data_IF_485053067940
#
_entry.id   IF_485053067940
#
_cell.length_a   1.000
_cell.length_b   1.000
_cell.length_c   1.000
_cell.angle_alpha   90.00
_cell.angle_beta   90.00
_cell.angle_gamma   90.00
#
_symmetry.space_group_name_H-M   'P 1'
#
loop_
_entity.id
_entity.type
_entity.pdbx_description
1 polymer ?
#
# COMPACT_ATOMS: atom_id res chain seq x y z
N UNK A 1 32.33 48.49 4.83
CA UNK A 1 31.41 48.11 3.80
C UNK A 1 30.38 47.47 4.26
N UNK A 2 29.24 48.02 3.59
CA UNK A 2 27.81 47.24 4.13
C UNK A 2 27.65 45.55 2.86
N UNK A 3 28.31 44.66 4.24
CA UNK A 3 28.75 43.34 2.91
C UNK A 3 26.94 43.13 3.41
N UNK A 4 26.17 42.51 2.60
CA UNK A 4 24.72 41.96 2.81
C UNK A 4 24.97 40.14 3.38
N UNK A 5 24.49 40.06 4.76
CA UNK A 5 24.13 38.78 5.22
C UNK A 5 23.25 38.20 4.90
N UNK A 6 23.79 37.52 3.45
CA UNK A 6 23.27 36.12 2.91
C UNK A 6 22.55 34.92 3.90
N UNK A 7 21.49 34.30 4.26
CA UNK A 7 20.85 33.50 5.36
C UNK A 7 19.61 32.66 4.11
N UNK A 8 19.81 31.61 3.78
CA UNK A 8 19.12 30.64 3.35
C UNK A 8 17.93 30.00 4.39
N UNK A 9 16.95 29.95 4.26
CA UNK A 9 15.77 28.50 4.79
C UNK A 9 15.82 27.61 4.00
N UNK A 10 16.43 26.74 4.43
CA UNK A 10 16.09 24.79 4.04
C UNK A 10 14.86 24.63 5.58
N UNK A 11 14.38 23.33 4.62
CA UNK A 11 13.86 22.24 5.42
C UNK A 11 11.82 22.11 5.09
N UNK A 12 11.57 21.05 5.16
CA UNK A 12 10.23 20.59 5.17
C UNK A 12 9.24 21.58 5.08
N UNK A 13 8.03 21.31 3.35
CA UNK A 13 6.77 22.53 3.78
C UNK A 13 5.86 22.12 5.02
N UNK A 14 5.43 22.74 5.53
CA UNK A 14 4.44 23.46 6.36
C UNK A 14 5.48 23.67 7.36
N UNK A 15 7.21 23.12 7.76
CA UNK A 15 8.00 23.31 8.95
C UNK A 15 8.42 24.76 9.48
N UNK A 16 7.63 25.70 8.81
CA UNK A 16 7.50 27.26 9.12
C UNK A 16 8.60 28.05 8.94
N UNK A 17 9.21 27.85 7.86
CA UNK A 17 10.50 28.57 7.20
C UNK A 17 9.75 30.23 6.73
N UNK A 18 8.80 30.39 5.90
CA UNK A 18 8.25 31.53 6.10
C UNK A 18 7.82 32.45 7.03
N UNK A 19 7.41 31.69 8.22
CA UNK A 19 7.14 32.24 9.42
C UNK A 19 8.21 32.54 9.90
N UNK A 20 9.08 31.81 9.82
CA UNK A 20 10.67 32.26 10.27
C UNK A 20 11.48 33.18 9.46
N UNK A 21 11.22 33.49 8.40
CA UNK A 21 11.98 34.38 7.74
C UNK A 21 10.97 35.95 7.84
N UNK A 22 10.01 36.20 7.94
CA UNK A 22 9.20 37.08 8.88
C UNK A 22 9.55 37.38 10.28
N UNK A 23 9.84 36.43 11.06
CA UNK A 23 10.41 36.75 12.05
C UNK A 23 11.56 37.52 12.24
N UNK A 24 12.33 37.09 11.20
CA UNK A 24 13.78 37.92 10.76
C UNK A 24 14.00 38.94 10.33
N UNK A 25 12.94 39.32 9.36
CA UNK A 25 12.96 40.42 8.84
C UNK A 25 11.84 41.84 9.64
N UNK A 26 11.28 41.15 10.04
CA UNK A 26 10.23 42.29 10.79
C UNK A 26 11.18 43.29 11.87
N UNK A 27 10.65 44.53 12.30
CA UNK A 27 10.67 45.05 13.26
C UNK A 27 9.47 45.33 14.33
N UNK A 28 9.71 45.31 15.92
CA UNK A 28 8.90 46.62 16.26
C UNK A 28 7.96 45.93 17.05
N UNK A 29 8.08 44.40 16.62
CA UNK A 29 6.94 43.50 16.88
C UNK A 29 5.46 43.27 16.36
N UNK A 30 5.79 44.66 14.96
CA UNK A 30 4.54 44.37 13.65
C UNK A 30 4.45 43.25 13.01
N UNK A 31 5.55 42.17 12.82
CA UNK A 31 5.24 41.27 12.08
C UNK A 31 4.76 41.32 10.72
N UNK A 32 4.73 41.97 9.93
CA UNK A 32 4.47 42.37 8.59
C UNK A 32 4.45 41.26 7.89
N UNK A 33 3.45 40.54 6.64
CA UNK A 33 3.59 39.13 6.21
C UNK A 33 4.74 39.64 4.67
N UNK A 34 5.64 39.24 4.81
CA UNK A 34 6.65 39.63 3.78
C UNK A 34 6.70 38.26 3.07
N UNK A 35 6.69 37.47 3.25
CA UNK A 35 6.68 35.77 3.14
C UNK A 35 5.54 35.26 3.47
N UNK A 36 4.67 34.69 2.70
CA UNK A 36 3.30 34.33 2.40
C UNK A 36 3.33 33.24 3.75
N UNK A 37 2.52 33.01 5.12
CA UNK A 37 2.08 32.09 6.10
C UNK A 37 1.18 31.29 5.18
N UNK A 38 0.63 29.58 5.91
CA UNK A 38 -0.02 29.14 5.81
C UNK A 38 -0.28 27.92 6.14
N UNK A 39 -0.86 27.53 6.71
CA UNK A 39 -1.57 26.46 7.69
C UNK A 39 -2.31 25.49 6.88
N UNK A 40 -2.34 25.75 5.52
CA UNK A 40 -2.77 24.79 4.26
C UNK A 40 -1.95 23.80 4.09
N UNK A 41 -2.51 22.78 3.97
CA UNK A 41 -1.93 20.97 3.69
C UNK A 41 -1.08 21.38 1.78
N UNK A 42 -1.09 22.82 1.67
CA UNK A 42 -0.55 22.99 0.08
C UNK A 42 0.35 24.16 0.32
N UNK A 43 1.86 24.06 -0.44
CA UNK A 43 2.80 24.93 -0.11
C UNK A 43 1.95 26.41 -0.48
N UNK A 44 2.08 27.45 -0.16
CA UNK A 44 1.71 29.06 -0.62
C UNK A 44 2.97 29.40 -1.17
N UNK A 45 4.13 29.07 -0.63
CA UNK A 45 5.52 29.40 -1.67
C UNK A 45 6.25 28.35 -3.41
N UNK A 46 5.32 28.74 -4.10
CA UNK A 46 5.93 27.98 -5.39
C UNK A 46 6.87 28.61 -6.54
N UNK A 47 8.04 29.74 -6.00
CA UNK A 47 9.14 29.89 -6.41
C UNK A 47 10.30 30.14 -4.85
N UNK A 48 11.33 30.14 -5.32
CA UNK A 48 12.21 30.80 -4.16
C UNK A 48 11.88 32.80 -3.69
N UNK A 49 11.71 32.68 -2.62
CA UNK A 49 11.61 34.49 -2.35
C UNK A 49 12.36 35.22 -1.70
N UNK A 50 13.18 35.88 -1.88
CA UNK A 50 14.16 36.53 -0.91
C UNK A 50 13.46 38.11 -0.54
N UNK A 51 13.77 38.35 1.39
CA UNK A 51 13.36 39.56 1.47
C UNK A 51 14.68 40.53 2.01
N UNK A 52 14.72 41.50 1.84
CA UNK A 52 16.25 42.45 2.35
C UNK A 52 15.50 43.38 4.08
N UNK A 53 15.97 43.02 5.00
CA UNK A 53 16.20 43.81 6.00
C UNK A 53 17.49 44.27 6.81
N UNK A 54 17.46 45.34 7.19
CA UNK A 54 18.58 46.42 8.20
C UNK A 54 18.45 46.01 9.11
N UNK A 55 18.83 45.39 9.98
CA UNK A 55 18.41 45.30 11.71
C UNK A 55 19.43 46.00 12.15
N UNK A 56 19.11 46.36 13.27
CA UNK A 56 20.15 47.36 14.26
C UNK A 56 20.56 46.39 15.47
N UNK A 57 21.64 46.06 15.60
CA UNK A 57 21.89 45.41 17.05
C UNK A 57 22.24 46.39 17.90
N UNK A 58 22.71 47.71 17.95
CA UNK A 58 23.10 48.67 18.88
C UNK A 58 21.94 49.35 19.34
N UNK A 59 21.74 49.87 20.62
CA UNK A 59 20.60 50.95 21.10
C UNK A 59 20.78 52.38 20.58
N UNK A 60 22.02 52.70 19.77
CA UNK A 60 22.77 53.92 19.61
C UNK A 60 23.20 54.18 17.81
N UNK A 61 22.32 52.71 17.51
CA UNK A 61 22.54 52.76 15.92
C UNK A 61 24.10 52.69 14.73
N UNK A 62 25.22 52.35 15.44
CA UNK A 62 26.17 52.03 15.24
C UNK A 62 26.60 50.84 14.57
N UNK A 63 25.93 49.85 15.04
CA UNK A 63 25.82 48.83 14.34
C UNK A 63 24.56 48.15 13.82
N UNK A 64 24.87 48.24 12.53
CA UNK A 64 23.71 47.88 11.70
C UNK A 64 24.19 46.91 10.22
N UNK A 65 23.30 45.90 10.52
CA UNK A 65 23.80 44.34 9.39
C UNK A 65 22.64 44.43 8.46
N UNK A 66 22.52 44.56 7.46
CA UNK A 66 21.84 43.87 6.37
C UNK A 66 21.74 42.60 6.41
N UNK A 67 20.81 41.81 6.45
CA UNK A 67 20.49 40.35 6.18
C UNK A 67 19.29 40.38 4.61
N UNK A 68 20.10 39.38 4.07
CA UNK A 68 18.75 38.58 2.95
C UNK A 68 18.29 37.43 3.56
N UNK A 69 17.04 37.28 3.79
CA UNK A 69 16.41 35.98 3.50
C UNK A 69 16.00 35.42 2.65
N UNK A 70 16.70 34.40 2.35
CA UNK A 70 16.33 33.95 1.22
C UNK A 70 15.52 32.48 1.30
N UNK A 71 13.98 32.42 1.77
CA UNK A 71 13.09 31.36 1.82
C UNK A 71 13.06 30.44 -0.08
N UNK A 72 13.10 29.61 0.26
CA UNK A 72 12.72 28.22 -0.41
C UNK A 72 11.71 27.49 -0.03
N UNK A 73 10.78 26.69 -1.13
CA UNK A 73 9.89 25.91 -1.00
C UNK A 73 10.25 24.88 -0.43
N UNK A 74 9.49 24.19 0.69
CA UNK A 74 9.65 23.31 1.28
C UNK A 74 10.03 21.91 0.59
N UNK A 75 10.77 20.97 0.88
CA UNK A 75 11.12 19.58 0.64
C UNK A 75 9.88 19.11 1.36
N UNK A 76 9.15 18.28 0.31
CA UNK A 76 8.08 17.80 0.39
C UNK A 76 6.65 18.24 0.84
N UNK A 77 6.55 19.45 -0.58
CA UNK A 77 5.28 19.43 -1.00
C UNK A 77 5.28 17.98 -2.20
N UNK A 78 3.85 18.30 -2.03
CA UNK A 78 3.54 16.82 -2.47
C UNK A 78 3.74 17.18 -4.11
N UNK A 79 4.49 15.82 -4.28
CA UNK A 79 5.74 16.07 -5.71
C UNK A 79 6.87 16.82 -5.94
N UNK A 80 7.42 17.31 -5.07
CA UNK A 80 8.65 17.78 -5.13
C UNK A 80 10.23 16.53 -4.68
N UNK A 81 10.22 15.82 -5.26
CA UNK A 81 11.93 14.91 -5.31
C UNK A 81 13.12 15.58 -5.07
N UNK A 82 13.89 14.84 -4.46
CA UNK A 82 15.02 14.87 -4.49
C UNK A 82 15.48 16.55 -5.28
N UNK A 83 14.76 16.10 -7.38
CA UNK A 83 15.52 17.04 -7.93
C UNK A 83 14.61 18.31 -7.58
N UNK A 84 13.26 18.60 -7.30
CA UNK A 84 12.96 19.68 -6.94
C UNK A 84 13.55 20.55 -6.04
N UNK A 85 14.20 20.02 -5.03
CA UNK A 85 15.31 20.55 -4.10
C UNK A 85 16.41 21.06 -5.11
N UNK A 86 16.95 20.31 -5.66
CA UNK A 86 18.22 20.59 -6.29
C UNK A 86 17.99 21.95 -7.61
N UNK A 87 16.88 21.74 -8.23
CA UNK A 87 16.22 22.61 -8.92
C UNK A 87 16.16 24.14 -8.63
N UNK A 88 15.43 24.59 -7.30
CA UNK A 88 15.73 25.45 -6.47
C UNK A 88 16.85 25.76 -5.99
N UNK A 89 17.97 24.92 -6.16
CA UNK A 89 19.20 25.66 -5.67
C UNK A 89 19.78 26.09 -7.28
N UNK A 90 19.92 25.76 -7.86
CA UNK A 90 20.28 26.45 -9.51
C UNK A 90 19.86 27.88 -9.18
N UNK A 91 18.50 27.86 -8.73
CA UNK A 91 17.76 29.22 -8.98
C UNK A 91 19.02 30.25 -7.93
N UNK A 92 19.30 29.70 -6.56
CA UNK A 92 20.10 30.71 -6.21
C UNK A 92 21.35 30.66 -6.13
N UNK A 93 22.12 29.54 -7.35
CA UNK A 93 23.61 28.99 -6.85
C UNK A 93 24.35 30.27 -7.58
N UNK A 94 23.79 31.24 -8.88
CA UNK A 94 24.71 32.21 -9.35
C UNK A 94 24.90 33.71 -7.92
N UNK A 95 23.80 33.70 -6.71
CA UNK A 95 24.00 34.16 -5.92
C UNK A 95 24.90 33.76 -4.63
N UNK A 96 24.68 32.55 -4.80
CA UNK A 96 25.71 31.75 -3.70
C UNK A 96 26.92 32.18 -4.29
N UNK A 97 27.50 31.89 -5.58
CA UNK A 97 28.74 31.60 -5.86
C UNK A 97 28.87 33.35 -6.18
N UNK A 98 28.40 34.58 -6.39
CA UNK A 98 28.90 35.56 -6.51
C UNK A 98 29.03 35.93 -4.84
N UNK A 99 28.13 36.00 -4.14
CA UNK A 99 27.76 36.38 -3.15
C UNK A 99 28.10 35.51 -1.70
N UNK A 100 28.20 34.59 -2.07
CA UNK A 100 28.19 33.54 -0.71
C UNK A 100 26.66 33.69 0.37
N UNK A 101 27.11 32.49 1.09
CA UNK A 101 26.22 32.32 2.28
C UNK A 101 26.25 32.47 3.75
N UNK A 102 26.11 33.84 4.30
CA UNK A 102 26.60 33.52 5.76
C UNK A 102 25.70 32.47 6.54
N UNK A 103 24.97 32.34 6.31
CA UNK A 103 24.02 31.07 7.14
C UNK A 103 23.49 30.24 6.92
N UNK A 104 22.98 29.51 6.94
CA UNK A 104 22.31 28.46 6.21
C UNK A 104 21.18 27.64 7.76
N UNK A 105 19.83 28.17 7.65
CA UNK A 105 18.80 27.85 9.02
C UNK A 105 17.94 26.27 8.15
N UNK A 106 18.58 25.59 9.30
CA UNK A 106 17.65 24.33 8.63
C UNK A 106 16.32 23.98 9.31
N UNK A 107 15.21 24.28 8.77
CA UNK A 107 13.44 24.57 9.51
C UNK A 107 13.50 23.36 9.93
N UNK A 108 12.78 22.66 11.26
CA UNK A 108 12.18 21.36 11.47
C UNK A 108 10.91 21.63 13.09
N UNK A 109 10.09 20.70 12.83
CA UNK A 109 9.56 20.87 13.85
C UNK A 109 9.22 19.61 14.26
N UNK A 110 10.05 18.99 14.72
CA UNK A 110 10.19 17.44 15.30
C UNK A 110 11.58 16.82 14.78
N UNK A 111 11.15 15.43 14.28
CA UNK A 111 11.71 14.30 14.06
C UNK A 111 12.12 14.33 12.71
N UNK A 112 13.40 14.10 12.12
CA UNK A 112 13.42 14.54 10.73
C UNK A 112 12.35 12.98 10.18
N UNK A 113 12.06 13.03 9.10
CA UNK A 113 11.30 12.39 7.94
C UNK A 113 12.47 11.83 7.58
N UNK A 114 12.12 10.27 6.87
CA UNK A 114 13.31 10.09 5.93
C UNK A 114 13.48 11.07 4.53
N UNK A 115 12.52 11.62 3.91
CA UNK A 115 12.70 12.57 3.14
C UNK A 115 13.06 13.66 3.25
N UNK A 116 13.27 13.82 4.93
CA UNK A 116 14.36 15.33 5.19
C UNK A 116 15.41 14.59 5.26
N UNK A 117 15.52 13.15 5.49
CA UNK A 117 17.19 12.98 5.83
C UNK A 117 17.73 12.90 4.13
N UNK A 118 17.16 12.00 3.05
CA UNK A 118 17.47 12.10 1.89
C UNK A 118 17.85 13.72 1.14
N UNK A 119 17.07 14.30 1.49
CA UNK A 119 16.99 15.87 1.06
C UNK A 119 18.38 16.70 1.62
N UNK A 120 18.80 16.27 3.11
CA UNK A 120 19.72 16.79 3.58
C UNK A 120 21.16 15.96 2.74
N UNK A 121 20.70 14.93 2.81
CA UNK A 121 21.92 14.19 1.86
C UNK A 121 22.67 14.35 0.54
N UNK A 122 21.62 14.74 -0.37
CA UNK A 122 21.57 15.52 -1.63
C UNK A 122 22.13 16.80 -1.26
N UNK A 123 21.75 17.53 -0.68
CA UNK A 123 22.07 18.86 -0.11
C UNK A 123 23.45 19.07 0.20
N UNK A 124 24.25 18.15 0.89
CA UNK A 124 25.27 17.83 1.62
C UNK A 124 26.40 17.32 0.09
N UNK A 125 25.96 16.47 -0.62
CA UNK A 125 26.43 15.86 -1.89
C UNK A 125 26.90 16.55 -2.59
N UNK A 126 26.12 17.30 -3.12
CA UNK A 126 25.56 18.18 -4.38
C UNK A 126 26.46 19.94 -4.30
N UNK A 127 25.93 20.10 -3.11
CA UNK A 127 25.97 21.84 -3.16
C UNK A 127 26.83 22.08 -2.15
N UNK A 128 26.94 21.33 -1.02
CA UNK A 128 27.79 21.55 0.21
C UNK A 128 29.21 20.64 0.44
N UNK A 129 30.46 21.05 0.75
CA UNK A 129 31.71 20.78 1.13
C UNK A 129 31.18 20.48 2.45
N UNK A 130 32.38 19.75 2.90
CA UNK A 130 32.04 19.47 4.57
C UNK A 130 32.60 20.59 5.65
N UNK A 131 32.21 21.62 4.84
CA UNK A 131 32.78 22.81 5.91
C UNK A 131 31.12 23.27 6.19
N UNK A 132 30.42 23.12 4.87
CA UNK A 132 28.62 23.67 5.21
C UNK A 132 28.43 23.41 6.39
N UNK A 133 28.62 22.54 7.41
CA UNK A 133 27.85 21.96 9.08
C UNK A 133 28.37 23.01 9.37
N UNK A 134 29.80 23.91 9.66
CA UNK A 134 30.13 25.14 10.38
C UNK A 134 28.91 26.56 9.96
N UNK A 135 28.25 26.26 8.91
CA UNK A 135 27.56 27.16 8.83
C UNK A 135 26.07 26.94 8.66
N UNK A 136 25.90 26.09 9.17
CA UNK A 136 24.45 25.35 9.39
C UNK A 136 23.97 25.45 10.40
N UNK A 137 22.76 25.77 10.67
CA UNK A 137 21.92 25.24 12.15
C UNK A 137 20.91 24.87 12.26
N UNK A 138 20.31 24.65 12.75
CA UNK A 138 18.76 23.57 13.16
C UNK A 138 18.11 24.36 13.88
N UNK A 139 16.94 25.03 13.25
CA UNK A 139 15.41 25.78 14.02
C UNK A 139 14.56 25.00 14.24
N UNK A 140 14.32 24.49 16.06
CA UNK A 140 13.73 23.80 16.24
C UNK A 140 12.49 24.41 16.24
N UNK A 141 11.26 24.96 15.30
CA UNK A 141 10.71 25.73 15.21
C UNK A 141 9.51 24.87 16.26
N UNK A 142 8.25 25.54 16.04
CA UNK A 142 6.75 24.78 17.21
C UNK A 142 7.05 24.06 18.55
N UNK A 143 7.77 24.87 19.32
CA UNK A 143 8.43 24.27 20.65
C UNK A 143 8.14 25.13 22.05
N UNK A 144 7.04 24.94 22.02
CA UNK A 144 6.22 26.59 23.16
C UNK A 144 7.05 26.26 24.58
N UNK A 145 7.88 25.27 24.91
CA UNK A 145 8.63 25.53 25.79
C UNK A 145 10.63 26.19 25.55
N UNK A 146 10.29 26.62 24.45
CA UNK A 146 12.11 27.39 24.34
C UNK A 146 12.84 27.82 25.12
N UNK A 147 11.69 28.13 25.82
CA UNK A 147 12.66 29.22 27.00
C UNK A 147 12.85 28.48 27.83
N UNK A 148 12.61 27.38 28.08
CA UNK A 148 12.78 26.18 29.49
C UNK A 148 14.31 25.64 28.51
N UNK A 149 15.11 25.88 28.91
CA UNK A 149 16.98 25.45 29.03
C UNK A 149 16.77 23.86 29.17
N UNK A 150 16.10 23.62 30.36
CA UNK A 150 16.16 21.90 30.59
C UNK A 150 15.30 21.25 29.46
N UNK A 151 14.25 21.49 29.27
CA UNK A 151 13.10 21.40 27.91
C UNK A 151 13.74 21.35 26.58
N UNK A 152 14.56 21.91 26.76
CA UNK A 152 15.56 21.80 25.30
C UNK A 152 15.98 20.79 25.26
N UNK A 153 17.40 21.25 26.43
CA UNK A 153 18.28 19.27 26.18
C UNK A 153 17.86 18.17 26.24
N UNK A 154 17.18 18.50 26.82
CA UNK A 154 16.57 16.78 26.90
C UNK A 154 15.75 16.62 25.41
N UNK A 155 14.87 17.48 24.49
CA UNK A 155 14.63 17.98 23.30
C UNK A 155 15.88 17.56 22.09
N UNK A 156 17.06 17.84 22.49
CA UNK A 156 18.38 18.03 21.93
C UNK A 156 18.77 16.60 21.56
N UNK A 157 19.08 15.89 22.70
CA UNK A 157 18.90 14.37 23.23
C UNK A 157 18.22 13.81 22.90
N UNK A 158 16.90 13.63 22.68
CA UNK A 158 16.22 13.04 22.42
C UNK A 158 16.28 13.18 20.29
N UNK A 159 16.25 14.34 19.90
CA UNK A 159 16.49 14.45 18.55
C UNK A 159 17.44 13.46 18.31
N UNK A 160 18.71 13.46 18.84
CA UNK A 160 20.35 12.73 18.39
C UNK A 160 20.06 11.38 18.91
N UNK A 161 19.26 11.42 19.44
CA UNK A 161 19.06 9.24 19.30
C UNK A 161 18.24 8.85 18.41
N UNK A 162 17.07 9.53 18.38
CA UNK A 162 16.11 9.25 17.40
C UNK A 162 16.47 9.60 15.77
N UNK A 163 17.70 10.02 15.60
CA UNK A 163 17.86 10.48 14.09
C UNK A 163 19.05 9.67 13.67
N UNK A 164 19.15 8.14 14.00
CA UNK A 164 21.11 7.91 14.14
C UNK A 164 21.76 7.84 12.93
N UNK A 165 21.14 8.30 11.82
CA UNK A 165 21.45 8.30 10.11
C UNK A 165 21.96 9.96 10.08
N UNK A 166 21.66 10.60 11.17
CA UNK A 166 22.22 12.28 10.70
C UNK A 166 22.37 12.97 12.20
N UNK A 167 22.68 11.64 13.47
CA UNK A 167 23.69 12.17 14.85
C UNK A 167 24.91 12.78 14.33
N UNK A 168 25.93 12.60 13.58
CA UNK A 168 26.78 12.89 13.17
C UNK A 168 26.55 14.25 12.55
N UNK A 169 25.85 14.72 11.82
CA UNK A 169 25.36 16.04 11.67
C UNK A 169 24.87 17.20 12.93
N UNK A 170 23.94 16.10 13.63
CA UNK A 170 23.32 17.14 14.53
C UNK A 170 24.18 16.76 15.75
N UNK A 171 25.67 15.97 15.97
CA UNK A 171 26.25 16.53 16.69
C UNK A 171 26.96 17.51 16.22
N UNK A 172 27.52 18.02 14.93
CA UNK A 172 28.26 18.82 14.45
C UNK A 172 27.45 20.71 14.29
N UNK A 173 26.44 20.43 14.35
CA UNK A 173 25.55 21.43 14.05
C UNK A 173 24.71 22.30 15.37
N UNK A 174 24.90 23.33 15.47
CA UNK A 174 24.00 24.35 16.20
C UNK A 174 22.44 23.95 16.60
N UNK A 175 21.59 23.73 17.45
CA UNK A 175 20.12 23.75 17.39
C UNK A 175 19.51 24.57 18.36
N UNK A 176 18.57 25.70 17.92
CA UNK A 176 17.87 26.80 18.51
C UNK A 176 16.57 26.51 18.45
N UNK A 177 15.85 26.72 19.70
CA UNK A 177 14.59 26.68 19.74
C UNK A 177 13.54 27.57 20.01
N UNK A 178 12.81 27.95 18.59
CA UNK A 178 11.76 28.69 18.90
C UNK A 178 10.60 28.53 18.53
N UNK A 179 9.40 29.46 19.44
CA UNK A 179 8.09 29.28 18.67
C UNK A 179 7.46 30.68 18.29
N UNK A 180 7.17 30.21 17.00
CA UNK A 180 6.73 31.03 16.38
C UNK A 180 5.10 31.09 16.11
N UNK A 181 4.01 31.29 16.65
CA UNK A 181 2.61 30.95 16.87
C UNK A 181 1.87 32.10 15.57
N UNK A 182 1.11 31.59 15.31
CA UNK A 182 -0.22 32.05 14.02
C UNK A 182 -0.44 33.60 14.64
N UNK A 183 -0.43 34.82 13.69
CA UNK A 183 -0.87 35.86 14.52
C UNK A 183 -2.06 36.13 13.81
N UNK A 184 -3.09 35.22 13.87
CA UNK A 184 -4.48 35.32 13.54
C UNK A 184 -5.23 34.86 14.60
N UNK A 185 -6.80 35.39 14.86
CA UNK A 185 -7.80 35.24 15.58
C UNK A 185 -8.02 35.92 16.50
N UNK A 186 -7.84 35.48 17.67
CA UNK A 186 -8.61 36.33 19.52
C UNK A 186 -7.34 37.78 18.87
N UNK A 187 -7.67 38.91 19.29
CA UNK A 187 -6.71 39.76 19.69
C UNK A 187 -5.54 39.51 20.85
N UNK A 188 -6.25 39.37 21.76
CA UNK A 188 -5.20 39.10 22.82
C UNK A 188 -4.34 38.00 22.91
N UNK A 189 -5.02 36.93 22.09
CA UNK A 189 -3.72 36.00 21.83
C UNK A 189 -2.75 36.35 20.64
N UNK A 190 -3.25 37.18 19.66
CA UNK A 190 -2.41 37.51 18.69
C UNK A 190 -1.00 38.76 19.34
N UNK A 191 -1.52 39.88 20.25
CA UNK A 191 -0.95 40.00 21.04
C UNK A 191 0.42 39.58 21.97
N UNK A 192 -0.33 38.41 22.86
CA UNK A 192 0.78 37.39 23.30
C UNK A 192 1.85 36.77 22.38
N UNK A 193 1.16 36.42 21.29
CA UNK A 193 1.81 36.13 19.88
C UNK A 193 2.84 36.61 19.11
N UNK A 194 2.68 37.71 18.87
CA UNK A 194 3.45 39.22 18.81
C UNK A 194 4.77 38.95 19.85
N UNK A 195 4.83 39.00 21.40
CA UNK A 195 5.28 38.82 21.98
C UNK A 195 6.48 37.51 21.97
N UNK A 196 5.85 36.50 21.85
CA UNK A 196 6.51 35.10 21.56
C UNK A 196 7.50 35.24 20.35
N UNK A 197 6.69 35.51 19.50
CA UNK A 197 7.94 35.92 18.14
C UNK A 197 9.06 36.62 18.47
N UNK A 198 8.87 38.12 19.42
CA UNK A 198 9.80 38.80 19.20
C UNK A 198 11.19 38.44 20.62
N UNK A 199 10.68 37.22 21.21
CA UNK A 199 11.49 36.72 22.17
C UNK A 199 12.38 35.37 21.26
N UNK A 200 11.70 34.98 20.14
CA UNK A 200 12.39 33.93 19.16
C UNK A 200 13.07 35.00 18.48
N UNK A 201 12.69 36.00 18.11
CA UNK A 201 13.47 36.89 17.36
C UNK A 201 14.59 37.39 17.80
N UNK A 202 14.92 37.76 18.78
CA UNK A 202 15.80 38.33 20.02
C UNK A 202 17.11 37.13 19.93
N UNK A 203 16.78 36.03 19.89
CA UNK A 203 17.40 34.88 20.15
C UNK A 203 17.82 34.68 19.23
N UNK A 204 17.18 34.16 17.98
CA UNK A 204 18.04 34.21 16.74
C UNK A 204 19.14 35.47 16.00
N UNK A 205 18.53 36.38 15.96
CA UNK A 205 19.52 37.98 16.05
C UNK A 205 20.85 37.81 16.57
N UNK A 206 20.45 37.65 17.94
CA UNK A 206 21.34 37.23 18.60
C UNK A 206 22.68 36.54 18.46
N UNK A 207 21.85 35.21 18.11
CA UNK A 207 22.90 34.16 17.37
C UNK A 207 23.60 33.97 16.35
N UNK A 208 22.91 34.65 15.19
CA UNK A 208 23.25 35.42 13.88
C UNK A 208 23.75 36.48 13.75
N UNK A 209 23.97 37.46 14.77
CA UNK A 209 24.85 38.77 15.22
C UNK A 209 26.36 38.12 15.18
N UNK A 210 26.84 36.88 16.23
CA UNK A 210 27.90 36.37 16.42
C UNK A 210 28.85 34.87 15.21
N UNK A 211 28.07 34.71 14.38
CA UNK A 211 27.73 34.03 13.31
C UNK A 211 28.98 34.89 12.41
N UNK A 212 30.23 34.52 11.82
CA UNK A 212 31.03 35.08 11.09
C UNK A 212 31.68 34.34 10.34
N UNK A 213 31.35 34.86 8.81
CA UNK A 213 32.06 34.03 8.12
C UNK A 213 31.13 34.14 6.72
N UNK A 214 31.43 33.82 5.72
CA UNK A 214 31.11 33.97 4.12
C UNK A 214 31.29 32.48 3.63
N UNK A 215 30.01 31.36 3.70
CA UNK A 215 30.45 30.19 2.87
C UNK A 215 30.79 30.37 1.55
N UNK A 216 31.17 30.25 0.97
CA UNK A 216 31.29 29.49 -0.90
C UNK A 216 31.72 28.35 -1.31
N UNK A 217 30.60 27.04 -1.26
CA UNK A 217 30.67 25.99 -1.62
C UNK A 217 31.99 26.13 -2.70
N UNK A 218 33.01 25.05 -2.97
CA UNK A 218 34.03 25.13 -4.06
C UNK A 218 33.39 24.23 -5.08
N UNK A 219 32.04 23.68 -4.86
CA UNK A 219 31.62 22.96 -5.81
C UNK A 219 30.23 23.74 -6.67
N UNK A 220 30.08 25.05 -6.07
CA UNK A 220 28.93 25.86 -6.86
C UNK A 220 29.57 25.89 -8.15
N UNK A 221 30.75 25.93 -8.58
CA UNK A 221 31.07 26.40 -10.29
C UNK A 221 30.68 25.07 -11.24
N UNK A 222 30.44 23.68 -10.49
CA UNK A 222 29.60 22.77 -11.29
C UNK A 222 28.24 21.97 -11.30
N UNK A 223 27.89 23.33 -10.62
CA UNK A 223 26.34 23.31 -9.33
C UNK A 223 25.56 22.63 -11.21
N UNK A 224 25.66 23.91 -12.38
CA UNK A 224 25.08 23.51 -13.47
C UNK A 224 24.88 22.32 -13.55
N UNK A 225 26.16 21.78 -14.26
CA UNK A 225 26.65 20.16 -14.74
C UNK A 225 26.14 19.22 -13.93
N UNK A 226 26.21 19.30 -12.41
CA UNK A 226 25.79 18.15 -11.67
C UNK A 226 24.39 18.27 -11.60
N UNK A 227 23.30 19.14 -11.32
CA UNK A 227 21.77 19.14 -11.33
C UNK A 227 21.38 18.85 -12.65
N UNK A 228 21.96 19.34 -14.42
CA UNK A 228 21.87 18.35 -15.44
C UNK A 228 21.96 16.90 -15.13
N UNK A 229 23.37 16.89 -15.24
CA UNK A 229 23.24 15.45 -14.45
C UNK A 229 22.22 14.65 -14.05
N UNK A 230 21.56 14.75 -12.69
CA UNK A 230 20.91 14.74 -11.96
C UNK A 230 19.50 14.22 -12.42
N UNK A 231 18.98 15.45 -13.51
CA UNK A 231 18.53 15.55 -14.27
C UNK A 231 18.11 14.54 -15.59
N UNK A 232 18.82 14.29 -15.77
CA UNK A 232 19.12 13.18 -17.18
C UNK A 232 19.05 11.97 -16.71
N UNK A 233 19.76 11.67 -15.25
CA UNK A 233 19.74 10.53 -14.93
C UNK A 233 17.93 10.24 -14.03
N UNK A 234 17.27 10.91 -13.78
CA UNK A 234 15.82 10.37 -13.65
C UNK A 234 14.86 10.60 -14.91
N UNK A 235 16.00 11.26 -15.82
CA UNK A 235 14.76 11.08 -17.37
C UNK A 235 15.07 9.30 -17.62
N UNK A 236 16.02 8.86 -17.52
CA UNK A 236 16.36 8.09 -17.50
C UNK A 236 15.97 7.04 -16.76
N UNK A 237 15.86 6.91 -15.34
CA UNK A 237 15.08 5.99 -15.08
C UNK A 237 13.49 5.87 -14.97
N UNK A 238 12.87 7.43 -15.27
CA UNK A 238 11.34 7.40 -15.87
C UNK A 238 10.93 6.66 -16.76
N UNK A 239 12.05 6.71 -17.74
CA UNK A 239 12.26 5.54 -19.36
C UNK A 239 11.71 4.01 -18.75
N UNK A 240 12.84 4.17 -18.18
CA UNK A 240 12.74 2.52 -17.69
C UNK A 240 11.87 1.76 -17.00
N UNK A 241 11.23 2.73 -15.91
CA UNK A 241 10.42 2.37 -15.10
C UNK A 241 9.06 2.38 -16.13
N UNK A 242 8.85 2.94 -16.93
CA UNK A 242 7.94 2.99 -18.38
C UNK A 242 8.09 1.76 -19.14
N UNK A 243 8.92 1.43 -19.30
CA UNK A 243 9.76 0.13 -20.05
C UNK A 243 8.97 -1.33 -19.35
N UNK A 244 9.38 -1.14 -18.06
CA UNK A 244 9.24 -2.07 -17.11
C UNK A 244 8.07 -2.39 -16.72
N UNK A 245 7.20 -1.04 -16.72
CA UNK A 245 5.58 -1.73 -16.51
C UNK A 245 5.11 -1.57 -17.62
N UNK A 246 5.45 -1.54 -19.14
CA UNK A 246 4.64 -2.03 -20.12
C UNK A 246 5.04 -3.53 -20.58
N UNK A 247 6.51 -3.45 -19.90
CA UNK A 247 6.78 -5.53 -20.23
C UNK A 247 6.10 -6.18 -19.09
N UNK A 248 5.76 -5.33 -17.98
CA UNK A 248 4.65 -6.65 -16.93
C UNK A 248 3.45 -6.13 -17.80
N UNK A 249 2.99 -5.18 -17.80
CA UNK A 249 1.51 -5.46 -19.07
C UNK A 249 1.52 -6.32 -19.69
N UNK A 250 1.96 -6.41 -20.33
CA UNK A 250 2.38 -7.37 -22.06
C UNK A 250 2.57 -8.77 -20.97
N UNK A 251 3.80 -9.22 -20.08
CA UNK A 251 3.21 -10.56 -19.61
C UNK A 251 2.08 -10.88 -18.78
N UNK A 252 1.43 -9.76 -18.39
CA UNK A 252 -0.07 -9.89 -17.68
C UNK A 252 -0.96 -10.83 -18.86
N UNK A 253 -1.16 -9.66 -20.20
CA UNK A 253 -1.88 -10.30 -20.98
C UNK A 253 -1.50 -11.48 -22.00
N UNK A 254 -0.35 -11.79 -21.87
CA UNK A 254 0.02 -13.63 -21.98
C UNK A 254 -0.39 -14.06 -21.09
N UNK A 255 -0.21 -14.13 -19.86
CA UNK A 255 -0.44 -15.21 -18.89
C UNK A 255 -2.24 -14.87 -18.73
N UNK A 256 -2.75 -13.89 -19.02
CA UNK A 256 -4.39 -14.27 -19.32
C UNK A 256 -4.55 -14.77 -20.39
N UNK A 257 -4.15 -14.43 -21.90
CA UNK A 257 -4.20 -15.61 -22.86
C UNK A 257 -3.98 -17.11 -22.58
N UNK A 258 -3.11 -17.73 -21.83
CA UNK A 258 -2.73 -19.21 -22.07
C UNK A 258 -3.57 -19.35 -20.47
N UNK A 259 -4.05 -18.70 -19.81
CA UNK A 259 -5.34 -18.83 -18.60
C UNK A 259 -6.73 -19.23 -19.70
N UNK A 260 -7.18 -18.76 -20.72
CA UNK A 260 -8.20 -18.83 -21.22
C UNK A 260 -7.76 -20.13 -21.78
N UNK A 261 -7.29 -20.57 -23.42
CA UNK A 261 -6.87 -21.54 -23.69
C UNK A 261 -6.96 -22.82 -23.19
N UNK A 262 -6.22 -22.87 -21.92
CA UNK A 262 -6.22 -23.82 -20.77
C UNK A 262 -8.24 -24.26 -20.17
N UNK A 263 -8.31 -23.12 -20.39
CA UNK A 263 -9.51 -23.52 -19.59
C UNK A 263 -10.61 -24.03 -20.69
N UNK A 264 -10.42 -23.25 -21.70
CA UNK A 264 -11.25 -23.65 -23.20
C UNK A 264 -11.08 -25.13 -23.19
N UNK A 265 -9.64 -25.80 -23.38
CA UNK A 265 -8.92 -27.05 -23.76
C UNK A 265 -9.56 -28.11 -22.54
N UNK A 266 -9.34 -27.67 -21.50
CA UNK A 266 -10.12 -28.52 -20.31
C UNK A 266 -11.52 -28.49 -20.33
N UNK A 267 -12.36 -27.75 -20.70
CA UNK A 267 -13.94 -27.92 -20.87
C UNK A 267 -14.18 -28.58 -22.40
N UNK A 268 -13.10 -28.54 -23.66
CA UNK A 268 -13.21 -29.38 -24.52
C UNK A 268 -13.16 -31.37 -23.84
N UNK A 269 -11.97 -31.23 -23.18
CA UNK A 269 -11.85 -32.66 -23.01
C UNK A 269 -12.94 -33.21 -22.00
N UNK A 270 -13.04 -32.23 -20.93
CA UNK A 270 -14.43 -32.89 -20.52
C UNK A 270 -15.62 -33.00 -21.12
N UNK A 271 -15.76 -32.55 -22.06
CA UNK A 271 -16.81 -33.11 -23.12
C UNK A 271 -17.25 -33.84 -23.60
N UNK A 272 -15.83 -34.18 -24.28
CA UNK A 272 -15.24 -35.26 -25.15
C UNK A 272 -15.70 -36.69 -24.43
N UNK A 273 -15.14 -36.37 -22.92
CA UNK A 273 -15.04 -37.60 -22.55
C UNK A 273 -16.54 -37.85 -21.79
N UNK A 274 -17.38 -36.81 -21.59
CA UNK A 274 -18.91 -36.80 -20.92
C UNK A 274 -19.68 -37.44 -22.56
N UNK A 275 -18.94 -37.15 -23.40
CA UNK A 275 -19.42 -37.92 -24.71
C UNK A 275 -19.28 -39.12 -24.73
N UNK A 276 -17.92 -40.12 -24.81
CA UNK A 276 -17.27 -40.95 -24.60
C UNK A 276 -18.49 -42.02 -23.69
N UNK A 277 -18.38 -41.66 -22.28
CA UNK A 277 -19.06 -42.11 -21.20
C UNK A 277 -20.67 -42.36 -21.56
N UNK A 278 -21.43 -41.13 -22.22
CA UNK A 278 -22.23 -41.60 -22.89
C UNK A 278 -22.96 -42.37 -23.79
N UNK A 279 -22.01 -43.08 -25.05
CA UNK A 279 -22.07 -43.45 -25.43
C UNK A 279 -21.84 -45.34 -24.84
N UNK A 280 -20.71 -45.83 -24.09
CA UNK A 280 -20.44 -46.64 -23.73
C UNK A 280 -21.68 -46.99 -22.47
N UNK A 281 -22.53 -46.35 -21.94
CA UNK A 281 -23.49 -46.53 -21.23
C UNK A 281 -24.65 -46.95 -22.22
N UNK A 282 -24.81 -46.42 -23.34
CA UNK A 282 -25.69 -47.01 -24.18
C UNK A 282 -25.36 -48.24 -25.05
N UNK A 283 -24.14 -48.36 -24.61
CA UNK A 283 -23.83 -49.91 -25.39
C UNK A 283 -24.28 -50.89 -24.70
N UNK A 284 -23.77 -50.91 -23.09
CA UNK A 284 -24.06 -51.65 -21.82
C UNK A 284 -25.56 -51.85 -21.51
N UNK A 285 -26.06 -50.76 -21.91
CA UNK A 285 -27.70 -50.87 -21.87
C UNK A 285 -28.29 -51.88 -22.98
N UNK A 286 -28.12 -51.49 -24.21
CA UNK A 286 -28.27 -52.20 -25.33
C UNK A 286 -28.24 -54.20 -25.30
N UNK A 287 -26.46 -54.11 -24.92
CA UNK A 287 -25.94 -55.64 -24.60
C UNK A 287 -26.81 -56.13 -23.56
N UNK A 288 -27.55 -55.15 -22.26
CA UNK A 288 -28.19 -55.81 -21.49
C UNK A 288 -29.64 -56.41 -21.68
N UNK A 289 -30.44 -55.08 -22.99
CA UNK A 289 -31.61 -55.77 -22.53
C UNK A 289 -31.70 -56.66 -24.35
N UNK A 290 -30.43 -56.85 -24.64
CA UNK A 290 -30.41 -58.49 -25.79
C UNK A 290 -29.93 -59.53 -24.82
N UNK A 291 -29.06 -59.42 -24.19
CA UNK A 291 -29.27 -60.32 -22.64
C UNK A 291 -30.35 -60.88 -22.32
N UNK A 292 -31.28 -59.90 -21.96
CA UNK A 292 -32.53 -60.44 -21.17
C UNK A 292 -33.58 -60.67 -22.04
N UNK A 293 -33.54 -60.71 -23.61
CA UNK A 293 -34.47 -60.63 -24.71
C UNK A 293 -34.26 -62.38 -24.92
N UNK A 294 -32.77 -62.58 -25.13
CA UNK A 294 -32.58 -63.82 -25.34
C UNK A 294 -32.89 -64.72 -24.30
N UNK A 295 -32.61 -64.40 -22.82
CA UNK A 295 -32.84 -65.43 -21.53
C UNK A 295 -34.29 -65.40 -22.21
N UNK A 296 -35.28 -64.36 -22.22
CA UNK A 296 -36.61 -64.51 -21.70
C UNK A 296 -37.04 -65.34 -23.06
N UNK A 297 -36.78 -65.72 -24.17
CA UNK A 297 -36.80 -66.67 -25.04
C UNK A 297 -36.72 -67.88 -24.74
N UNK A 298 -35.63 -68.15 -24.16
CA UNK A 298 -35.06 -69.43 -23.66
C UNK A 298 -35.49 -69.89 -22.33
N UNK A 299 -36.57 -69.40 -21.48
CA UNK A 299 -37.42 -68.97 -20.81
C UNK A 299 -38.75 -69.98 -20.90
N UNK A 300 -39.36 -68.67 -22.22
CA UNK A 300 -40.78 -69.60 -22.93
C UNK A 300 -40.80 -70.40 -23.39
N UNK A 301 -39.65 -70.94 -24.09
CA UNK A 301 -39.57 -72.08 -24.77
C UNK A 301 -39.12 -73.51 -24.01
N UNK A 302 -38.61 -73.13 -22.63
CA UNK A 302 -38.52 -73.95 -21.53
C UNK A 302 -39.81 -74.53 -20.82
N UNK A 303 -40.53 -73.70 -20.43
CA UNK A 303 -42.02 -73.35 -19.93
C UNK A 303 -42.98 -74.18 -20.84
N UNK A 304 -42.91 -73.71 -22.22
CA UNK A 304 -43.29 -74.38 -22.91
C UNK A 304 -42.85 -76.21 -22.95
N UNK A 305 -42.15 -76.25 -22.89
CA UNK A 305 -41.66 -77.77 -22.92
C UNK A 305 -42.00 -78.68 -21.78
N UNK A 306 -41.59 -78.03 -20.55
CA UNK A 306 -42.16 -78.45 -19.35
C UNK A 306 -43.78 -78.60 -18.97
N UNK A 307 -44.33 -77.71 -20.05
CA UNK A 307 -45.71 -77.78 -19.91
C UNK A 307 -46.43 -78.96 -20.86
N UNK A 308 -45.81 -79.12 -22.12
CA UNK A 308 -46.35 -80.52 -22.89
C UNK A 308 -45.75 -81.36 -22.28
N UNK A 309 -44.53 -81.83 -21.55
CA UNK A 309 -44.15 -82.77 -20.55
C UNK A 309 -44.92 -83.28 -20.19
N UNK A 310 -45.76 -82.08 -18.79
CA UNK A 310 -46.18 -82.08 -18.13
C UNK A 310 -47.68 -82.71 -18.41
N UNK A 311 -48.43 -82.17 -19.75
CA UNK A 311 -49.80 -82.67 -20.22
C UNK A 311 -49.29 -84.43 -20.43
N UNK A 312 -48.15 -84.38 -21.59
CA UNK A 312 -47.99 -85.85 -21.72
C UNK A 312 -47.88 -87.17 -20.62
N UNK A 313 -47.43 -86.65 -19.32
CA UNK A 313 -47.45 -87.45 -18.31
C UNK A 313 -48.93 -87.81 -17.53
N UNK A 314 -49.89 -86.36 -17.50
CA UNK A 314 -51.16 -86.36 -17.46
C UNK A 314 -51.90 -87.22 -18.13
N UNK A 315 -52.14 -87.18 -19.68
CA UNK A 315 -52.26 -88.34 -20.57
C UNK A 315 -51.89 -89.78 -20.02
N UNK A 316 -50.71 -89.86 -20.01
CA UNK A 316 -50.42 -91.17 -19.44
C UNK A 316 -51.26 -91.68 -18.22
N UNK A 317 -51.05 -90.94 -17.09
CA UNK A 317 -51.92 -91.16 -15.74
C UNK A 317 -53.11 -91.01 -16.22
N UNK A 318 -53.99 -90.76 -16.69
CA UNK A 318 -55.36 -90.93 -17.33
C UNK A 318 -55.48 -91.89 -18.18
N UNK A 319 -54.21 -92.79 -18.94
CA UNK A 319 -54.81 -93.76 -19.49
C UNK A 319 -54.73 -94.66 -18.53
N UNK A 320 -53.28 -94.59 -17.73
CA UNK A 320 -53.58 -95.59 -16.61
C UNK A 320 -54.37 -95.65 -15.77
N UNK A 321 -55.31 -94.64 -15.39
CA UNK A 321 -56.66 -94.64 -14.88
C UNK A 321 -58.18 -95.30 -15.62
N UNK A 322 -57.43 -95.39 -16.72
CA UNK A 322 -59.14 -95.71 -17.76
C UNK A 322 -58.62 -97.67 -17.98
N UNK A 323 -57.46 -97.86 -18.03
CA UNK A 323 -57.22 -99.43 -18.09
C UNK A 323 -56.93 -99.88 -16.43
N UNK A 324 -57.07 -99.01 -15.43
CA UNK A 324 -57.07 -99.63 -13.90
C UNK A 324 -58.11 -99.61 -13.11
N UNK A 325 -59.56 -98.82 -13.37
CA UNK A 325 -60.80 -98.94 -12.70
C UNK A 325 -62.16 -99.87 -13.62
N UNK A 326 -61.41 -100.79 -13.93
CA UNK A 326 -62.58 -102.55 -13.54
C UNK A 326 -62.16 -103.42 -12.41
N UNK A 327 -62.33 -102.80 -11.68
CA UNK A 327 -62.84 -104.01 -10.09
C UNK A 327 -62.40 -103.55 -8.66
N UNK A 328 -62.89 -102.73 -7.74
CA UNK A 328 -63.78 -103.47 -6.61
C UNK A 328 -63.29 -102.21 -5.52
N UNK A 329 -64.67 -102.02 -5.23
CA UNK A 329 -65.12 -101.15 -3.95
C UNK A 329 -64.94 -101.78 -2.85
N UNK A 330 -63.97 -100.90 -1.74
CA UNK A 330 -64.92 -100.44 -0.48
C UNK A 330 -64.12 -99.91 0.85
N UNK A 331 -64.41 -98.74 0.92
CA UNK A 331 -64.56 -98.19 2.32
C UNK A 331 -62.96 -97.83 3.09
N UNK A 332 -63.48 -96.62 3.43
CA UNK A 332 -63.23 -95.93 4.81
C UNK A 332 -63.32 -94.45 5.22
N UNK A 333 -64.06 -93.51 5.36
CA UNK A 333 -64.17 -92.79 5.97
C UNK A 333 -63.51 -92.18 7.28
N UNK A 334 -62.80 -91.33 7.08
CA UNK A 334 -63.54 -90.49 8.26
C UNK A 334 -62.12 -89.03 8.73
N UNK A 335 -62.82 -87.61 8.66
CA UNK A 335 -62.94 -86.40 9.00
C UNK A 335 -61.18 -85.75 9.59
N UNK A 336 -60.58 -85.14 8.93
CA UNK A 336 -60.57 -83.46 9.45
C UNK A 336 -60.37 -82.37 8.53
N UNK A 337 -60.67 -81.33 9.80
CA UNK A 337 -61.13 -80.06 9.14
C UNK A 337 -59.65 -79.27 9.29
N UNK A 338 -58.81 -78.34 8.81
CA UNK A 338 -58.47 -76.83 8.59
C UNK A 338 -58.14 -76.13 7.67
N UNK A 339 -59.15 -75.44 6.95
CA UNK A 339 -58.66 -73.86 7.07
C UNK A 339 -57.52 -72.92 6.78
N UNK A 340 -57.62 -71.92 6.03
CA UNK A 340 -57.02 -70.94 5.77
C UNK A 340 -55.16 -70.99 5.43
N UNK A 341 -55.26 -70.35 4.40
CA UNK A 341 -54.51 -69.00 4.43
C UNK A 341 -53.56 -68.55 2.81
N UNK A 342 -54.07 -67.32 2.69
CA UNK A 342 -53.16 -66.57 1.93
C UNK A 342 -52.23 -66.03 3.03
N UNK A 343 -50.82 -65.90 2.14
CA UNK A 343 -50.39 -64.53 2.41
C UNK A 343 -49.55 -64.35 0.89
N UNK A 344 -50.22 -62.20 0.62
CA UNK A 344 -49.69 -61.02 1.22
C UNK A 344 -48.48 -61.36 2.09
N UNK A 345 -47.61 -59.98 0.90
CA UNK A 345 -46.96 -59.00 1.50
C UNK A 345 -45.81 -59.28 2.55
N UNK A 346 -44.57 -58.85 2.04
CA UNK A 346 -43.74 -57.80 2.97
C UNK A 346 -42.49 -57.70 2.32
N UNK A 347 -41.39 -56.49 1.49
CA UNK A 347 -41.02 -55.28 2.45
C UNK A 347 -40.02 -55.86 3.53
N UNK A 348 -38.66 -56.58 2.87
CA UNK A 348 -37.49 -56.37 4.03
C UNK A 348 -36.87 -55.27 3.47
N UNK A 349 -36.70 -54.05 4.30
CA UNK A 349 -35.60 -52.91 4.81
C UNK A 349 -34.64 -53.93 5.34
N UNK A 350 -34.06 -54.07 5.23
CA UNK A 350 -32.39 -53.27 6.03
C UNK A 350 -31.36 -53.10 5.55
N UNK A 351 -30.93 -51.57 5.61
CA UNK A 351 -29.62 -51.34 6.49
C UNK A 351 -28.79 -51.45 6.81
N UNK A 352 -27.38 -50.49 5.73
CA UNK A 352 -26.82 -50.21 6.54
C UNK A 352 -25.24 -49.93 6.10
N UNK A 353 -25.25 -48.57 6.11
CA UNK A 353 -24.02 -47.51 6.91
C UNK A 353 -22.84 -47.63 5.70
N UNK A 354 -22.07 -46.53 5.84
CA UNK A 354 -21.64 -45.03 6.40
C UNK A 354 -20.59 -45.08 5.69
N UNK A 355 -19.81 -43.88 6.16
CA UNK A 355 -18.81 -42.56 5.33
C UNK A 355 -18.99 -42.53 3.99
N UNK A 356 -18.63 -40.88 3.76
CA UNK A 356 -17.82 -39.95 4.40
C UNK A 356 -18.91 -38.78 4.07
N UNK A 357 -18.60 -37.57 5.04
CA UNK A 357 -18.20 -36.41 5.21
C UNK A 357 -17.18 -36.03 4.35
N UNK A 358 -17.05 -34.25 3.70
CA UNK A 358 -17.50 -33.12 4.56
C UNK A 358 -17.50 -32.21 3.23
N UNK A 359 -18.47 -31.46 3.34
CA UNK A 359 -18.62 -30.05 2.35
C UNK A 359 -18.18 -28.69 3.17
N UNK A 360 -17.26 -27.64 2.88
CA UNK A 360 -17.38 -26.68 3.52
C UNK A 360 -18.34 -25.73 3.16
N UNK A 361 -19.36 -24.82 3.52
CA UNK A 361 -19.99 -23.65 3.36
C UNK A 361 -19.48 -23.08 2.68
N UNK A 362 -19.53 -21.90 1.41
CA UNK A 362 -18.93 -21.11 0.83
C UNK A 362 -19.47 -20.03 1.55
N UNK A 363 -18.55 -19.04 1.97
CA UNK A 363 -19.28 -17.78 2.67
C UNK A 363 -19.58 -16.87 1.88
N UNK A 364 -20.50 -15.89 1.45
CA UNK A 364 -20.93 -14.74 1.06
C UNK A 364 -19.67 -13.50 1.56
N UNK A 365 -18.95 -12.72 0.53
CA UNK A 365 -18.47 -11.84 0.73
C UNK A 365 -18.74 -10.37 -0.06
N UNK A 366 -19.01 -9.17 0.41
CA UNK A 366 -19.44 -8.17 -0.88
C UNK A 366 -18.41 -7.89 -1.37
N UNK A 367 -18.79 -6.87 -2.71
CA UNK A 367 -17.90 -6.31 -3.73
C UNK A 367 -18.57 -4.99 -3.56
N UNK A 368 -17.24 -4.18 -2.75
CA UNK A 368 -16.71 -2.89 -2.83
C UNK A 368 -16.36 -2.32 -4.31
N UNK A 369 -17.22 -1.90 -5.03
CA UNK A 369 -16.68 -0.74 -5.85
C UNK A 369 -17.48 0.34 -5.65
#
# INVERSE_FOLDING_TARGET
MNEIRNILLIGRTGGGKSTLGNVLINKDNEFEEVFKESDGSVSATKNVKEAKAEIDLSRDGSEKIKYRIIDTIGIGDTNLTPQGVLVRLAEIANRVKNEGLSHILFVTQGRFTKEETEAYGLLSSIIFDKDVLKYTTVIRTNFSRFENEEACANDRQSLRMENADLAHILNAVNIIYVDNPPLEGRPRVVEVNKEIRGESRTRLLTYLAGCRGNYRPSNIDTLDERVNDYKTHEEKLKEKMKEIEADRKRQEEEFRKKIVEMKEEQARELRENRIKFEEDIRKVKVEGDEKLHKTKIEMEEKQRRDMADLERRNQEREGRSRTGSERGVSEKQENNRCELSKPKFSKAIRKRKSYAENYPKKAVLPILI
#
